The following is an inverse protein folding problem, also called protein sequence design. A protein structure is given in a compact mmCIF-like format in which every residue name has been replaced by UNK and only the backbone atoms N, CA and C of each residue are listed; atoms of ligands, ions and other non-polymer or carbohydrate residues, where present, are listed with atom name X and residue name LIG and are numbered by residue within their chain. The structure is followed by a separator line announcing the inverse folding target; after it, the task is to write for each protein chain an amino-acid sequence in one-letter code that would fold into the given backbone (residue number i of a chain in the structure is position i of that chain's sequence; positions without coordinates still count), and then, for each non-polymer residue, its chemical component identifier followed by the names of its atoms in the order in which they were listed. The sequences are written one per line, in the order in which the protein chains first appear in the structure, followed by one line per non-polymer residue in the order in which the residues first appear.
data_IF_798676895135
#
_entry.id   IF_798676895135
#
_cell.length_a   1.000
_cell.length_b   1.000
_cell.length_c   1.000
_cell.angle_alpha   90.00
_cell.angle_beta   90.00
_cell.angle_gamma   90.00
#
_symmetry.space_group_name_H-M   'P 1'
#
loop_
_entity.id
_entity.type
_entity.pdbx_description
1 polymer ?
#
# COMPACT_ATOMS: atom_id res chain seq x y z
N UNK A 1 -28.73 -7.85 34.86
CA UNK A 1 -28.83 -8.54 33.78
C UNK A 1 -27.58 -7.55 32.53
N UNK A 2 -26.43 -7.65 32.64
CA UNK A 2 -25.33 -6.85 32.42
C UNK A 2 -25.03 -7.14 30.70
N UNK A 3 -25.59 -6.52 30.12
CA UNK A 3 -25.40 -7.34 28.47
C UNK A 3 -23.45 -6.76 28.44
N UNK A 4 -23.02 -7.87 28.23
CA UNK A 4 -21.95 -8.03 27.41
C UNK A 4 -21.76 -7.53 26.56
N UNK A 5 -21.48 -6.33 26.06
CA UNK A 5 -21.18 -5.93 24.49
C UNK A 5 -19.72 -6.26 24.28
N UNK A 6 -19.68 -6.97 22.88
CA UNK A 6 -18.36 -7.21 22.33
C UNK A 6 -17.17 -5.71 22.58
N UNK A 7 -16.08 -6.15 22.49
CA UNK A 7 -15.43 -4.85 22.63
C UNK A 7 -14.87 -4.97 21.27
N UNK A 8 -15.12 -4.03 20.03
CA UNK A 8 -15.10 -4.25 18.99
C UNK A 8 -13.65 -3.15 18.63
N UNK A 9 -13.07 -2.74 19.75
CA UNK A 9 -12.18 -2.02 19.27
C UNK A 9 -10.55 -2.48 18.82
N UNK A 10 -10.27 -3.82 18.76
CA UNK A 10 -9.83 -4.13 18.12
C UNK A 10 -9.82 -4.54 16.44
N UNK A 11 -11.11 -4.36 16.31
CA UNK A 11 -11.48 -4.59 14.84
C UNK A 11 -11.06 -2.87 14.05
N UNK A 12 -11.75 -2.19 14.86
CA UNK A 12 -11.37 -0.92 13.92
C UNK A 12 -10.02 -0.64 14.42
N UNK A 13 -9.38 -0.78 15.17
CA UNK A 13 -7.56 -0.82 15.09
C UNK A 13 -6.87 -1.40 13.81
N UNK A 14 -7.45 -2.35 13.47
CA UNK A 14 -6.92 -3.38 12.50
C UNK A 14 -7.41 -3.06 11.35
N UNK A 15 -8.54 -1.89 11.33
CA UNK A 15 -9.16 -1.62 9.86
C UNK A 15 -8.63 -0.59 9.51
N UNK A 16 -8.29 0.73 10.68
CA UNK A 16 -7.52 2.00 10.62
C UNK A 16 -6.27 1.54 9.97
N UNK A 17 -5.53 0.52 10.79
CA UNK A 17 -4.27 0.41 10.67
C UNK A 17 -4.03 0.25 8.75
N UNK A 18 -4.93 -0.99 8.37
CA UNK A 18 -5.28 -1.60 7.33
C UNK A 18 -5.18 -0.36 6.24
N UNK A 19 -6.00 0.66 6.68
CA UNK A 19 -6.13 1.78 5.56
C UNK A 19 -4.93 2.71 5.47
N UNK A 20 -4.16 3.00 6.67
CA UNK A 20 -3.10 3.58 6.53
C UNK A 20 -2.01 2.64 5.95
N UNK A 21 -2.06 1.41 5.78
CA UNK A 21 -0.63 1.05 5.40
C UNK A 21 -0.93 0.58 4.00
N UNK A 22 -2.57 1.05 3.14
CA UNK A 22 -2.83 1.01 1.77
C UNK A 22 -2.41 2.32 1.65
N UNK A 23 -3.29 3.30 2.13
CA UNK A 23 -2.37 4.87 1.98
C UNK A 23 -0.91 5.21 1.55
N UNK A 24 -0.26 4.88 2.87
CA UNK A 24 1.16 4.56 2.67
C UNK A 24 1.96 4.09 1.91
N UNK A 25 0.98 2.85 1.34
CA UNK A 25 1.76 2.33 -0.02
C UNK A 25 1.49 2.60 -1.74
N UNK A 26 0.65 3.62 -1.56
CA UNK A 26 0.37 4.02 -2.79
C UNK A 26 1.16 5.60 -2.69
N UNK A 27 1.47 5.96 -1.27
CA UNK A 27 2.16 7.46 -0.99
C UNK A 27 3.79 6.93 -1.65
N UNK A 28 4.08 5.57 -0.92
CA UNK A 28 5.38 5.19 -1.65
C UNK A 28 5.08 5.44 -3.26
N UNK A 29 4.28 4.26 -3.71
CA UNK A 29 4.62 4.41 -5.11
C UNK A 29 4.50 5.24 -6.11
N UNK A 30 3.65 6.32 -5.39
CA UNK A 30 4.29 7.98 -6.04
C UNK A 30 5.48 8.11 -6.02
N UNK A 31 6.03 8.58 -5.22
CA UNK A 31 7.38 9.34 -4.64
C UNK A 31 8.28 8.23 -5.05
N UNK A 32 8.14 7.24 -5.61
CA UNK A 32 9.12 6.15 -6.25
C UNK A 32 9.10 6.22 -8.04
N UNK A 33 7.85 6.86 -8.51
CA UNK A 33 7.94 7.42 -9.71
C UNK A 33 8.00 8.55 -9.93
N UNK A 34 8.27 9.46 -8.85
CA UNK A 34 8.48 10.73 -9.19
C UNK A 34 10.26 10.76 -9.27
N UNK A 35 10.85 9.59 -8.60
CA UNK A 35 12.57 10.12 -8.59
C UNK A 35 12.60 9.24 -9.61
N UNK A 36 12.22 8.29 -10.27
CA UNK A 36 11.85 7.44 -11.51
C UNK A 36 11.95 8.67 -12.69
N UNK A 37 11.22 9.32 -13.11
CA UNK A 37 10.86 10.78 -13.64
C UNK A 37 11.99 11.64 -13.63
N UNK A 38 12.36 12.03 -12.45
CA UNK A 38 13.83 12.94 -12.43
C UNK A 38 14.92 11.98 -12.74
N UNK A 39 15.15 10.79 -12.30
CA UNK A 39 16.21 10.24 -13.20
C UNK A 39 16.58 10.37 -15.06
N UNK A 40 14.65 9.97 -15.37
CA UNK A 40 14.76 10.18 -16.60
C UNK A 40 15.02 11.45 -17.33
N UNK A 41 14.83 12.51 -16.55
CA UNK A 41 14.93 13.27 -17.47
C UNK A 41 16.01 14.14 -17.25
N UNK A 42 16.65 13.52 -16.38
CA UNK A 42 18.66 14.27 -15.93
C UNK A 42 19.62 13.22 -16.51
N UNK A 43 19.05 12.19 -17.80
CA UNK A 43 19.93 11.35 -18.35
C UNK A 43 20.33 10.43 -17.75
N UNK A 44 19.47 10.13 -16.10
CA UNK A 44 20.56 8.90 -15.51
C UNK A 44 21.04 7.54 -15.41
N UNK A 45 20.83 6.71 -14.81
CA UNK A 45 21.12 5.56 -15.04
C UNK A 45 19.98 4.42 -15.69
N UNK A 46 19.68 4.29 -16.72
CA UNK A 46 18.41 3.03 -17.04
C UNK A 46 18.87 1.92 -16.09
N UNK A 47 19.36 1.04 -15.55
CA UNK A 47 18.95 0.65 -14.72
C UNK A 47 18.12 1.13 -13.23
N UNK A 48 18.67 1.88 -12.84
CA UNK A 48 17.87 2.33 -11.85
C UNK A 48 16.37 2.79 -12.01
N UNK A 49 16.14 3.21 -13.35
CA UNK A 49 15.39 3.66 -13.75
C UNK A 49 14.01 2.37 -13.53
N UNK A 50 15.15 1.16 -14.44
CA UNK A 50 13.67 -0.03 -14.61
C UNK A 50 13.96 -0.36 -12.54
N UNK A 51 14.95 -0.69 -12.40
CA UNK A 51 14.78 -0.96 -10.65
C UNK A 51 13.09 -0.16 -10.20
N UNK A 52 13.42 1.39 -10.30
CA UNK A 52 12.69 2.28 -9.56
C UNK A 52 10.65 1.70 -10.02
N UNK A 53 10.93 1.65 -11.46
CA UNK A 53 9.56 1.23 -12.07
C UNK A 53 9.40 -0.27 -11.74
N UNK A 54 9.43 -0.94 -11.32
CA UNK A 54 9.99 -2.24 -11.03
C UNK A 54 8.81 -2.37 -9.63
N UNK A 55 9.60 -1.42 -8.64
CA UNK A 55 9.54 -0.98 -7.86
C UNK A 55 7.96 -0.01 -7.26
N UNK A 56 7.28 0.47 -8.08
CA UNK A 56 6.51 1.39 -8.27
C UNK A 56 4.88 0.43 -8.65
N UNK A 57 5.71 -0.70 -9.68
CA UNK A 57 4.49 -1.44 -9.81
C UNK A 57 4.00 -2.99 -8.64
N UNK A 58 5.43 -2.94 -7.47
CA UNK A 58 4.96 -3.62 -6.68
C UNK A 58 3.87 -2.92 -5.50
N UNK A 59 4.59 -1.73 -5.21
CA UNK A 59 3.66 -0.94 -4.42
C UNK A 59 2.51 -0.51 -4.33
N UNK A 60 1.98 -0.53 -5.66
CA UNK A 60 0.66 -0.11 -6.20
C UNK A 60 -0.45 -1.82 -6.19
N UNK A 61 0.40 -2.69 -6.71
CA UNK A 61 0.27 -4.02 -6.43
C UNK A 61 -0.11 -4.29 -4.83
N UNK A 62 0.76 -3.97 -4.03
CA UNK A 62 1.16 -4.52 -2.48
C UNK A 62 -0.53 -3.41 -1.97
N UNK A 63 -0.77 -2.08 -2.69
CA UNK A 63 -1.93 -1.92 -1.93
C UNK A 63 -3.52 -2.20 -2.30
N UNK A 64 -3.23 -2.67 -3.73
CA UNK A 64 -4.26 -3.25 -3.95
C UNK A 64 -4.57 -5.03 -3.02
N UNK A 65 -3.67 -5.67 -3.02
CA UNK A 65 -4.13 -6.78 -2.41
C UNK A 65 -4.84 -7.05 -1.29
N UNK A 66 -4.94 -6.14 -0.10
CA UNK A 66 -5.51 -6.05 0.64
C UNK A 66 -7.60 -6.07 0.23
N UNK A 67 -8.10 -5.73 -0.60
CA UNK A 67 -9.24 -5.70 -0.95
C UNK A 67 -9.99 -7.04 -1.08
N UNK A 68 -9.36 -7.83 -1.61
CA UNK A 68 -10.05 -9.34 -2.12
C UNK A 68 -9.89 -10.42 -0.84
N UNK A 69 -9.67 -10.22 0.34
CA UNK A 69 -9.20 -11.16 1.23
C UNK A 69 -10.36 -11.39 2.14
N UNK A 70 -11.62 -10.54 2.43
CA UNK A 70 -12.80 -10.39 3.12
C UNK A 70 -13.92 -11.20 2.41
N UNK A 71 -13.69 -11.93 1.59
CA UNK A 71 -15.48 -12.75 0.75
C UNK A 71 -14.29 -14.13 0.93
N UNK A 72 -13.30 -14.48 1.58
CA UNK A 72 -13.19 -16.53 1.75
C UNK A 72 -13.71 -16.47 3.71
N UNK A 73 -14.68 -16.18 4.14
CA UNK A 73 -15.15 -17.46 4.73
C UNK A 73 -16.78 -18.37 4.31
N UNK A 74 -16.41 -19.30 4.05
CA UNK A 74 -17.33 -20.31 3.97
C UNK A 74 -16.98 -21.53 4.74
#
# INVERSE_FOLDING_TARGET
MACDFPDDRPRAVADHAQRAVRDWLETQARVTGYWRDVLLSSGGSLALIEALDDHARFLEAAALRGEGDVLQTQ
#
